data_IF_292400074925
#
_entry.id   IF_292400074925
#
_cell.length_a   1.000
_cell.length_b   1.000
_cell.length_c   1.000
_cell.angle_alpha   90.00
_cell.angle_beta   90.00
_cell.angle_gamma   90.00
#
_symmetry.space_group_name_H-M   'P 1'
#
loop_
_entity.id
_entity.type
_entity.pdbx_description
1 polymer ?
#
# COMPACT_ATOMS: atom_id res chain seq x y z
N UNK A 1 -16.34 -0.42 18.34
CA UNK A 1 -15.24 -0.93 17.57
C UNK A 1 -14.84 -2.40 17.96
N UNK A 2 -15.03 -2.98 16.37
CA UNK A 2 -14.73 -4.43 16.56
C UNK A 2 -12.94 -4.91 16.24
N UNK A 3 -12.31 -5.99 17.07
CA UNK A 3 -11.16 -5.76 17.14
C UNK A 3 -10.11 -5.71 15.83
N UNK A 4 -10.52 -5.55 14.28
CA UNK A 4 -10.09 -5.27 13.72
C UNK A 4 -9.70 -4.03 13.76
N UNK A 5 -10.47 -3.22 14.23
CA UNK A 5 -10.12 -1.49 14.01
C UNK A 5 -8.98 -1.37 15.08
N UNK A 6 -9.01 -2.04 16.35
CA UNK A 6 -8.43 -1.72 17.28
C UNK A 6 -6.97 -2.33 16.69
N UNK A 7 -7.19 -2.86 15.73
CA UNK A 7 -5.18 -3.81 15.57
C UNK A 7 -5.07 -2.55 14.62
N UNK A 8 -5.64 -2.55 13.69
CA UNK A 8 -4.85 -1.31 12.76
C UNK A 8 -5.16 -0.06 13.34
N UNK A 9 -5.77 0.45 14.29
CA UNK A 9 -5.00 1.63 14.42
C UNK A 9 -4.21 1.54 16.02
N UNK A 10 -3.44 0.31 16.13
CA UNK A 10 -2.24 0.14 16.93
C UNK A 10 -1.23 -0.30 15.83
N UNK A 11 -0.86 0.09 14.23
CA UNK A 11 -0.40 -0.43 13.11
C UNK A 11 1.89 -0.73 13.33
N UNK A 12 1.68 -0.29 14.84
CA UNK A 12 3.37 -1.08 14.80
C UNK A 12 3.70 -2.21 15.18
N UNK A 13 3.15 -3.17 15.79
CA UNK A 13 3.29 -4.91 15.82
C UNK A 13 3.43 -5.03 14.18
N UNK A 14 1.74 -4.53 13.49
CA UNK A 14 2.24 -5.12 12.28
C UNK A 14 3.14 -4.66 11.29
N UNK A 15 3.78 -3.49 11.67
CA UNK A 15 4.85 -3.01 10.65
C UNK A 15 5.79 -3.26 11.03
N UNK A 16 6.62 -4.30 12.38
CA UNK A 16 7.30 -5.24 13.09
C UNK A 16 7.30 -6.00 12.17
N UNK A 17 6.15 -6.93 12.22
CA UNK A 17 5.90 -8.54 11.73
C UNK A 17 6.09 -8.46 10.18
N UNK A 18 5.96 -6.97 9.55
CA UNK A 18 6.00 -6.92 8.12
C UNK A 18 7.70 -6.51 8.04
N UNK A 19 8.60 -6.29 8.84
CA UNK A 19 9.46 -5.89 9.19
C UNK A 19 10.33 -7.11 8.58
N UNK A 20 10.31 -7.77 9.94
CA UNK A 20 10.39 -9.37 9.94
C UNK A 20 10.28 -10.32 8.75
N UNK A 21 9.44 -10.16 8.17
CA UNK A 21 8.66 -11.31 6.90
C UNK A 21 9.64 -10.90 5.73
N UNK A 22 10.20 -9.27 5.48
CA UNK A 22 10.76 -9.25 4.35
C UNK A 22 11.96 -9.85 4.10
N UNK A 23 12.96 -9.89 5.41
CA UNK A 23 14.16 -11.04 4.75
C UNK A 23 13.94 -12.13 4.45
N UNK A 24 13.11 -12.93 5.02
CA UNK A 24 12.24 -14.51 4.71
C UNK A 24 12.12 -14.00 3.04
N UNK A 25 11.27 -13.55 2.87
CA UNK A 25 10.72 -13.15 1.22
C UNK A 25 11.26 -13.13 0.50
N UNK A 26 12.42 -12.02 0.43
CA UNK A 26 13.54 -12.09 -0.29
C UNK A 26 14.65 -13.20 -0.66
N UNK A 27 14.58 -14.24 1.02
CA UNK A 27 15.41 -15.30 0.60
C UNK A 27 14.92 -16.38 -0.36
N UNK A 28 13.55 -16.27 0.02
CA UNK A 28 12.65 -17.35 -1.03
C UNK A 28 12.53 -17.00 -2.44
N UNK A 29 13.01 -15.58 -2.84
CA UNK A 29 13.60 -15.25 -4.26
C UNK A 29 13.75 -16.53 -5.43
N UNK A 30 14.88 -17.25 -5.35
CA UNK A 30 15.54 -17.95 -6.14
C UNK A 30 14.09 -19.23 -6.22
N UNK A 31 13.62 -19.36 -4.88
CA UNK A 31 12.45 -20.68 -5.42
C UNK A 31 11.72 -20.29 -6.43
N UNK A 32 10.96 -18.93 -5.63
CA UNK A 32 9.72 -18.38 -6.64
C UNK A 32 10.25 -18.28 -7.97
N UNK A 33 11.52 -17.80 -7.99
CA UNK A 33 11.80 -17.31 -9.82
C UNK A 33 11.73 -18.79 -10.44
N UNK A 34 12.42 -19.68 -9.70
CA UNK A 34 12.59 -21.35 -10.15
C UNK A 34 10.61 -22.39 -10.48
N UNK A 35 10.05 -22.09 -9.48
CA UNK A 35 8.90 -22.31 -9.54
C UNK A 35 7.54 -21.93 -10.25
N UNK A 36 7.80 -20.83 -10.89
CA UNK A 36 6.98 -19.52 -10.89
C UNK A 36 6.02 -18.81 -10.30
N UNK A 37 5.49 -17.78 -10.87
CA UNK A 37 4.90 -16.68 -10.13
C UNK A 37 3.70 -17.71 -9.87
N UNK A 38 2.66 -17.84 -10.90
CA UNK A 38 0.85 -18.40 -10.77
C UNK A 38 1.45 -20.09 -9.60
N UNK A 39 2.44 -21.17 -9.77
CA UNK A 39 2.25 -22.46 -9.06
C UNK A 39 2.63 -21.57 -7.47
N UNK A 40 3.85 -20.68 -7.11
CA UNK A 40 4.35 -20.21 -5.94
C UNK A 40 2.68 -19.78 -5.39
N UNK A 41 2.30 -19.02 -5.99
CA UNK A 41 0.47 -18.11 -5.74
C UNK A 41 0.27 -19.52 -4.70
N UNK A 42 -0.49 -20.70 -5.74
CA UNK A 42 -1.27 -21.14 -5.49
C UNK A 42 -0.94 -22.05 -3.59
N UNK A 43 0.24 -21.46 -3.72
CA UNK A 43 0.75 -22.50 -2.21
C UNK A 43 0.39 -21.53 -1.24
N UNK A 44 0.98 -19.84 -1.57
CA UNK A 44 1.38 -19.32 -0.57
C UNK A 44 -0.16 -18.37 -0.51
N UNK A 45 -0.95 -18.69 -1.58
CA UNK A 45 -2.39 -17.53 -1.06
C UNK A 45 -3.09 -17.79 0.11
N UNK A 46 -3.47 -18.74 -0.03
CA UNK A 46 -4.59 -19.59 1.12
C UNK A 46 -4.13 -18.82 2.13
N UNK A 47 -2.97 -19.28 2.99
CA UNK A 47 -2.74 -18.69 4.21
C UNK A 47 -2.01 -17.05 4.43
N UNK A 48 -2.03 -16.28 3.07
CA UNK A 48 -1.60 -14.91 3.32
C UNK A 48 -3.16 -14.07 3.31
N UNK A 49 -4.15 -14.79 2.12
CA UNK A 49 -5.39 -14.76 2.34
C UNK A 49 -6.06 -14.43 3.69
N UNK A 50 -5.95 -15.39 4.64
CA UNK A 50 -6.58 -15.57 5.86
C UNK A 50 -6.58 -14.32 6.40
N UNK A 51 -5.20 -14.38 6.57
CA UNK A 51 -4.55 -13.34 7.77
C UNK A 51 -4.62 -12.12 6.86
N UNK A 52 -4.30 -11.41 5.93
CA UNK A 52 -4.95 -10.34 5.25
C UNK A 52 -6.18 -10.29 4.93
N UNK A 53 -7.23 -11.09 4.75
CA UNK A 53 -8.47 -10.91 4.99
C UNK A 53 -9.21 -10.57 6.41
N UNK A 54 -8.92 -11.55 7.33
CA UNK A 54 -9.36 -10.99 8.51
C UNK A 54 -9.02 -9.69 8.85
N UNK A 55 -7.82 -9.15 9.20
CA UNK A 55 -7.06 -7.92 9.30
C UNK A 55 -7.21 -6.92 8.37
N UNK A 56 -7.21 -6.58 7.45
CA UNK A 56 -7.35 -5.65 6.53
C UNK A 56 -8.48 -5.72 5.67
N UNK A 57 -9.20 -6.79 5.66
CA UNK A 57 -10.58 -7.15 4.00
C UNK A 57 -9.56 -6.76 2.79
N UNK A 58 -8.69 -7.75 2.79
CA UNK A 58 -7.77 -8.12 1.22
C UNK A 58 -8.86 -8.08 0.05
N UNK A 59 -8.40 -7.15 -0.85
CA UNK A 59 -9.07 -7.48 -2.03
C UNK A 59 -8.79 -8.46 -3.09
N UNK A 60 -7.28 -8.80 -2.80
CA UNK A 60 -6.74 -10.04 -3.60
C UNK A 60 -5.81 -9.15 -4.92
N UNK A 61 -5.56 -7.98 -5.00
CA UNK A 61 -4.67 -7.18 -5.86
C UNK A 61 -3.57 -7.57 -6.53
N UNK A 62 -3.05 -8.16 -5.48
CA UNK A 62 -1.29 -9.18 -5.90
C UNK A 62 -0.92 -7.82 -5.54
N UNK A 63 -1.03 -6.44 -5.50
CA UNK A 63 0.11 -5.50 -5.42
C UNK A 63 0.07 -4.33 -4.24
N UNK A 64 0.36 -4.93 -3.05
CA UNK A 64 0.06 -4.63 -1.76
C UNK A 64 1.03 -3.52 -1.49
N UNK A 65 0.13 -2.36 -0.61
CA UNK A 65 0.52 -0.94 -0.43
C UNK A 65 0.31 -0.85 0.97
N UNK A 66 -0.43 -1.80 2.08
CA UNK A 66 -0.64 -1.54 3.17
C UNK A 66 0.77 -1.09 4.32
N UNK A 67 2.05 -1.59 3.86
CA UNK A 67 3.46 -0.71 4.77
C UNK A 67 3.23 0.99 4.07
N UNK A 68 2.76 1.38 2.99
CA UNK A 68 3.04 2.75 2.81
C UNK A 68 1.41 3.34 3.23
N UNK A 69 0.79 3.12 3.27
CA UNK A 69 -1.07 3.26 3.82
C UNK A 69 -1.34 2.90 5.05
N UNK A 70 -0.23 3.03 6.14
CA UNK A 70 -0.40 2.61 7.76
C UNK A 70 -1.05 1.22 7.98
N UNK A 71 -1.16 0.59 7.33
CA UNK A 71 -1.47 -0.82 7.39
C UNK A 71 -2.94 -0.88 7.19
N UNK A 72 -3.27 0.02 6.45
CA UNK A 72 -4.85 0.32 5.58
C UNK A 72 -4.94 0.08 4.21
N UNK A 73 -5.53 -1.18 3.72
CA UNK A 73 -5.96 -1.47 2.21
C UNK A 73 -6.75 -0.45 1.34
N UNK A 74 -5.87 0.30 0.72
CA UNK A 74 -6.46 1.44 -0.44
C UNK A 74 -7.79 0.64 -1.18
N UNK A 75 -7.67 -0.48 -1.61
CA UNK A 75 -8.68 -1.14 -2.59
C UNK A 75 -9.86 -1.47 -1.57
N UNK A 76 -10.00 -1.51 -0.59
CA UNK A 76 -11.33 -0.61 0.86
C UNK A 76 -12.11 0.14 0.19
N UNK A 77 -11.56 1.11 -0.42
CA UNK A 77 -12.21 2.15 -1.51
C UNK A 77 -13.10 1.71 -2.28
N UNK A 78 -14.50 2.15 -2.23
CA UNK A 78 -15.60 1.81 -3.17
C UNK A 78 -14.89 2.62 -4.63
N UNK A 79 -14.19 3.36 -4.64
CA UNK A 79 -13.23 4.05 -6.37
C UNK A 79 -12.54 3.34 -6.21
N UNK A 80 -12.07 2.26 -5.60
CA UNK A 80 -10.26 1.85 -5.49
C UNK A 80 -9.17 2.78 -6.06
N UNK A 81 -9.03 3.69 -5.68
CA UNK A 81 -7.84 4.68 -5.05
C UNK A 81 -6.90 3.94 -4.72
N UNK A 82 -5.88 4.24 -5.26
CA UNK A 82 -4.88 4.09 -4.54
C UNK A 82 -3.61 5.38 -4.36
N UNK A 83 -3.63 6.45 -4.91
CA UNK A 83 -2.95 7.79 -4.69
C UNK A 83 -3.65 9.06 -4.12
N UNK A 84 -4.56 8.36 -3.02
CA UNK A 84 -4.96 9.36 -1.62
C UNK A 84 -6.34 9.60 -2.33
N UNK A 85 -7.42 10.50 -0.88
CA UNK A 85 -8.58 10.26 -1.23
C UNK A 85 -9.24 11.51 -2.69
N UNK A 86 -10.31 10.75 -2.86
CA UNK A 86 -10.99 12.11 -3.83
C UNK A 86 -11.74 13.17 -3.20
N UNK A 87 -12.25 13.84 -3.62
CA UNK A 87 -12.73 15.38 -3.45
C UNK A 87 -14.21 15.09 -3.07
N UNK A 88 -15.07 14.06 -2.68
CA UNK A 88 -16.23 13.67 -2.25
C UNK A 88 -15.83 13.07 -0.71
N UNK A 89 -15.07 13.38 0.21
CA UNK A 89 -14.51 13.13 1.62
C UNK A 89 -15.54 14.31 2.52
N UNK A 90 -16.81 13.89 2.87
CA UNK A 90 -17.59 14.78 3.64
C UNK A 90 -16.81 15.29 4.91
N UNK A 91 -17.59 16.18 5.40
CA UNK A 91 -16.95 16.97 6.79
C UNK A 91 -16.76 16.13 7.69
N UNK A 92 -17.28 15.35 7.74
CA UNK A 92 -17.66 14.05 9.21
C UNK A 92 -16.55 13.69 8.85
N UNK A 93 -15.52 12.92 7.80
CA UNK A 93 -14.61 12.44 7.24
C UNK A 93 -15.52 11.13 6.63
N UNK A 94 -16.65 11.00 6.88
CA UNK A 94 -17.09 9.94 5.83
C UNK A 94 -17.29 9.83 4.32
N UNK A 95 -17.38 8.60 3.78
CA UNK A 95 -17.26 8.52 2.32
C UNK A 95 -18.58 9.13 1.60
N UNK A 96 -18.02 9.41 0.34
CA UNK A 96 -19.49 10.13 -0.40
C UNK A 96 -20.27 9.15 -0.56
N UNK A 97 -19.60 8.14 -1.13
CA UNK A 97 -20.44 6.33 -2.24
C UNK A 97 -20.79 5.78 -0.72
N UNK A 98 -20.85 5.01 0.25
CA UNK A 98 -21.18 4.94 1.35
C UNK A 98 -20.72 5.85 3.10
N UNK A 99 -21.76 6.70 2.82
CA UNK A 99 -21.67 7.57 3.77
C UNK A 99 -22.30 7.14 5.11
N UNK A 100 -22.38 5.67 5.52
CA UNK A 100 -22.16 5.06 7.13
C UNK A 100 -20.71 4.74 7.43
N UNK A 101 -19.79 4.54 5.77
CA UNK A 101 -18.41 3.88 6.21
C UNK A 101 -17.37 5.52 6.55
N UNK A 102 -16.23 5.24 7.26
CA UNK A 102 -15.23 6.17 7.59
C UNK A 102 -14.53 6.11 6.02
N UNK A 103 -14.10 7.49 5.59
CA UNK A 103 -12.90 7.24 4.22
C UNK A 103 -11.57 6.41 4.61
N UNK A 104 -11.82 5.09 3.78
CA UNK A 104 -10.50 5.02 3.90
C UNK A 104 -9.38 5.48 3.81
N UNK A 105 -9.00 6.50 2.97
CA UNK A 105 -7.68 7.37 2.91
C UNK A 105 -7.35 8.11 4.13
N UNK A 106 -8.89 8.61 4.79
CA UNK A 106 -8.62 9.20 5.89
C UNK A 106 -7.92 8.34 6.56
N UNK A 107 -8.37 7.32 7.37
CA UNK A 107 -8.15 6.15 7.99
C UNK A 107 -6.56 5.84 7.71
N UNK A 108 -6.01 5.79 6.19
CA UNK A 108 -5.03 5.93 6.25
C UNK A 108 -3.69 6.86 6.46
N UNK A 109 -4.35 8.06 6.26
CA UNK A 109 -3.00 9.00 6.54
C UNK A 109 -3.09 9.05 8.04
N UNK A 110 -3.65 9.34 8.93
CA UNK A 110 -4.25 8.79 10.50
C UNK A 110 -2.91 7.97 11.15
N UNK A 111 -3.55 7.07 10.39
CA UNK A 111 -2.56 5.69 10.61
C UNK A 111 -0.89 5.83 10.43
N UNK A 112 -0.82 6.18 9.10
CA UNK A 112 0.52 6.39 8.36
C UNK A 112 1.29 6.83 9.05
N UNK A 113 0.78 8.14 10.18
CA UNK A 113 1.59 9.45 10.87
C UNK A 113 1.66 8.25 12.18
N UNK A 114 1.38 7.17 12.81
CA UNK A 114 1.94 6.19 14.08
C UNK A 114 2.85 5.32 13.35
N UNK A 115 3.44 4.92 12.41
CA UNK A 115 4.43 4.27 11.79
C UNK A 115 5.91 4.84 11.29
N UNK A 116 7.00 4.39 11.20
CA UNK A 116 8.11 4.84 10.36
C UNK A 116 7.72 5.20 9.14
N UNK A 117 7.04 4.81 8.59
CA UNK A 117 6.91 4.81 6.67
C UNK A 117 6.17 5.91 6.80
N UNK A 118 5.37 6.55 7.38
CA UNK A 118 4.50 8.05 7.82
C UNK A 118 4.76 8.75 6.07
N UNK A 119 6.07 9.15 6.08
CA UNK A 119 6.13 9.64 4.75
C UNK A 119 5.67 9.13 3.34
N UNK A 120 5.99 8.28 3.23
CA UNK A 120 5.64 7.21 2.32
C UNK A 120 4.43 7.14 1.81
N UNK A 121 3.18 7.79 2.35
CA UNK A 121 2.35 7.88 2.08
C UNK A 121 1.66 8.98 0.76
N UNK A 122 2.27 9.90 0.74
CA UNK A 122 2.77 10.54 -0.20
C UNK A 122 3.14 10.22 -1.61
N UNK A 123 4.01 8.61 -1.72
CA UNK A 123 4.65 8.06 -2.79
C UNK A 123 3.14 7.99 -4.39
N UNK A 124 3.39 8.18 -5.27
CA UNK A 124 2.64 7.54 -6.33
C UNK A 124 3.11 6.37 -6.45
N UNK A 125 1.49 5.32 -6.50
CA UNK A 125 1.60 4.07 -6.56
C UNK A 125 1.25 3.66 -8.19
N UNK A 126 1.92 2.64 -9.28
CA UNK A 126 1.66 2.71 -10.45
C UNK A 126 0.05 2.13 -10.03
N UNK A 127 -0.35 2.75 -11.73
CA UNK A 127 -1.89 1.78 -11.86
C UNK A 127 -1.44 0.37 -10.97
N UNK A 128 -3.17 -0.15 -11.18
CA UNK A 128 -3.29 -1.62 -10.48
C UNK A 128 -3.38 -2.31 -12.35
N UNK A 129 -1.76 -3.64 -11.73
CA UNK A 129 -2.13 -4.10 -12.78
C UNK A 129 -3.06 -5.67 -12.79
N UNK A 130 -4.40 -5.28 -13.58
CA UNK A 130 -5.40 -6.43 -13.04
C UNK A 130 -4.87 -7.50 -13.65
N UNK A 131 -3.47 -8.17 -14.56
CA UNK A 131 -3.07 -9.35 -14.61
C UNK A 131 -2.54 -9.92 -13.70
N UNK A 132 -2.14 -9.27 -12.41
CA UNK A 132 -1.71 -9.51 -11.05
C UNK A 132 -2.98 -10.03 -9.87
N UNK A 133 -4.25 -9.91 -10.38
CA UNK A 133 -5.17 -10.22 -9.63
C UNK A 133 -5.40 -11.63 -9.17
N UNK A 134 -5.64 -11.93 -8.52
CA UNK A 134 -5.53 -13.45 -7.70
C UNK A 134 -4.26 -13.95 -7.54
N UNK A 135 -3.13 -13.33 -7.60
CA UNK A 135 -1.53 -13.97 -7.31
C UNK A 135 -1.39 -13.07 -5.62
N UNK A 136 -0.40 -14.24 -5.06
CA UNK A 136 -0.11 -13.68 -3.81
C UNK A 136 0.47 -13.03 -3.73
N UNK A 137 0.34 -11.51 -2.95
CA UNK A 137 1.06 -10.58 -3.07
C UNK A 137 2.26 -10.83 -2.50
N UNK A 138 2.44 -11.78 -1.29
CA UNK A 138 4.35 -11.92 -1.04
C UNK A 138 5.25 -12.70 -2.12
N UNK A 139 4.30 -12.96 -3.11
CA UNK A 139 5.45 -13.73 -4.12
C UNK A 139 5.86 -12.78 -5.03
N UNK A 140 4.57 -11.62 -5.41
CA UNK A 140 4.97 -10.69 -6.41
C UNK A 140 5.94 -9.69 -6.12
N UNK A 141 5.89 -9.71 -4.71
CA UNK A 141 6.78 -8.79 -3.91
C UNK A 141 8.17 -9.35 -3.86
N UNK A 142 8.26 -10.48 -3.11
CA UNK A 142 9.63 -11.35 -3.59
C UNK A 142 10.04 -10.85 -4.73
N UNK A 143 9.15 -10.85 -6.03
CA UNK A 143 9.60 -11.33 -7.20
C UNK A 143 9.99 -9.71 -8.09
N UNK A 144 9.11 -8.87 -7.19
CA UNK A 144 9.57 -7.24 -7.73
C UNK A 144 8.45 -6.88 -8.75
N UNK A 145 7.58 -7.53 -8.79
CA UNK A 145 6.51 -7.35 -9.40
C UNK A 145 5.13 -6.65 -9.12
N UNK A 146 5.24 -6.00 -7.50
CA UNK A 146 4.60 -5.38 -7.05
C UNK A 146 4.37 -3.74 -7.43
N UNK A 147 5.19 -3.47 -7.67
CA UNK A 147 5.82 -1.75 -8.13
C UNK A 147 5.75 -1.57 -9.80
N UNK A 148 5.62 -2.82 -10.43
CA UNK A 148 6.03 -2.70 -12.00
C UNK A 148 4.50 -2.53 -13.01
N UNK A 149 4.71 -1.41 -13.07
CA UNK A 149 2.98 -0.97 -14.03
C UNK A 149 3.42 -2.05 -16.02
N UNK A 150 2.23 -1.76 -15.45
CA UNK A 150 2.22 -3.17 -17.62
C UNK A 150 2.28 -2.49 -18.70
N UNK A 151 3.03 -2.26 -19.68
CA UNK A 151 2.95 -1.23 -20.66
C UNK A 151 4.02 -0.52 -21.24
N UNK A 152 5.09 -1.26 -21.37
CA UNK A 152 6.25 -0.74 -21.89
C UNK A 152 7.09 -0.31 -20.47
N UNK A 153 8.21 -0.94 -20.87
CA UNK A 153 9.61 -0.72 -20.17
C UNK A 153 10.16 0.41 -19.26
N UNK A 154 8.97 1.41 -18.99
CA UNK A 154 9.17 2.44 -18.95
C UNK A 154 8.90 2.27 -16.63
N UNK A 155 10.14 1.62 -16.28
CA UNK A 155 10.44 2.33 -14.75
C UNK A 155 9.99 3.51 -15.07
N UNK A 156 8.84 3.94 -13.64
CA UNK A 156 8.85 5.05 -13.52
C UNK A 156 9.08 4.93 -12.28
N UNK A 157 10.53 5.36 -13.02
CA UNK A 157 11.38 6.30 -11.81
C UNK A 157 10.57 7.99 -11.23
N UNK A 158 9.36 7.55 -10.89
CA UNK A 158 9.36 8.63 -10.05
C UNK A 158 10.72 9.66 -9.35
N UNK A 159 11.17 10.38 -10.01
CA UNK A 159 12.43 11.15 -9.27
C UNK A 159 11.94 11.76 -8.08
N UNK A 160 12.60 10.94 -7.26
CA UNK A 160 12.46 11.31 -6.05
C UNK A 160 13.66 12.30 -5.73
N UNK A 161 14.21 12.70 -7.65
CA UNK A 161 15.68 13.47 -6.83
C UNK A 161 15.03 14.87 -7.67
N UNK A 162 14.16 15.48 -7.60
CA UNK A 162 13.88 17.02 -7.92
C UNK A 162 13.25 17.38 -7.05
N UNK A 163 12.62 17.53 -5.97
CA UNK A 163 12.28 18.62 -5.06
C UNK A 163 13.63 19.12 -4.52
N UNK A 164 13.97 20.42 -5.18
CA UNK A 164 15.24 21.52 -4.28
C UNK A 164 14.89 21.43 -2.88
N UNK A 165 16.02 21.25 -2.32
CA UNK A 165 15.69 21.60 -0.71
C UNK A 165 15.17 22.83 -0.86
N UNK A 166 13.74 23.23 0.00
CA UNK A 166 13.80 23.89 0.34
C UNK A 166 14.61 24.97 1.23
N UNK A 167 15.43 25.72 0.82
CA UNK A 167 16.64 26.60 1.09
C UNK A 167 16.74 27.63 0.34
N UNK A 168 16.33 29.02 1.24
CA UNK A 168 16.89 30.33 0.67
C UNK A 168 15.90 30.62 -0.80
N UNK A 169 14.71 31.44 -0.32
CA UNK A 169 14.22 32.37 -0.57
C UNK A 169 14.28 33.57 0.31
N UNK A 170 15.27 33.96 0.30
CA UNK A 170 16.33 35.41 0.71
C UNK A 170 15.05 36.65 0.32
N UNK A 171 14.41 36.98 1.07
CA UNK A 171 13.65 38.77 0.69
C UNK A 171 14.70 39.04 -0.48
N UNK A 172 13.99 39.79 -1.25
CA UNK A 172 14.11 41.33 -1.90
C UNK A 172 13.07 42.06 -1.62
N UNK A 173 13.32 43.40 -1.34
CA UNK A 173 12.35 44.19 -0.42
C UNK A 173 11.98 44.67 -2.47
N UNK A 174 10.45 45.04 -2.27
CA UNK A 174 9.88 46.24 -2.55
C UNK A 174 10.46 47.40 -2.37
N UNK A 175 11.01 48.30 -2.96
CA UNK A 175 10.93 49.74 -3.04
C UNK A 175 9.94 50.06 -3.93
#
# INVERSE_FOLDING_TARGET
>A
MGLRSYIQDHPAPLVWAWEATKPVLRWMRPVFKRVGMERSSKWVKPPEKLIKGMLFNCQDCAQCVLHYTGMTCPMNCPKHLRNGPCGGVRLNGKCEVKPEDDCVWVKAIERSTKTPYGHEILRLNPPVDWRLEGQASWVTFSLGRDEISTGTDTTIRYATEALPAEGSRQGEGVQ
#
